data_IF_407760890984
#
_entry.id   IF_407760890984
#
_cell.length_a   1.000
_cell.length_b   1.000
_cell.length_c   1.000
_cell.angle_alpha   90.00
_cell.angle_beta   90.00
_cell.angle_gamma   90.00
#
_symmetry.space_group_name_H-M   'P 1'
#
loop_
_entity.id
_entity.type
_entity.pdbx_description
1 polymer ?
#
# COMPACT_ATOMS: atom_id res chain seq x y z
N UNK A 1 22.18 -32.73 -11.94
CA UNK A 1 22.01 -31.45 -12.27
C UNK A 1 21.02 -30.94 -12.09
N UNK A 2 20.14 -31.21 -12.86
CA UNK A 2 18.90 -30.70 -13.46
C UNK A 2 17.89 -30.75 -11.78
N UNK A 3 17.86 -32.08 -11.20
CA UNK A 3 16.68 -31.70 -10.14
C UNK A 3 16.93 -31.54 -9.05
N UNK A 4 18.14 -30.99 -8.76
CA UNK A 4 19.16 -30.83 -7.53
C UNK A 4 19.08 -28.63 -7.84
N UNK A 5 19.26 -28.35 -8.86
CA UNK A 5 19.20 -27.14 -8.82
C UNK A 5 17.49 -26.56 -9.07
N UNK A 6 16.25 -27.32 -9.41
CA UNK A 6 15.13 -27.54 -9.01
C UNK A 6 14.51 -27.61 -7.94
N UNK A 7 15.14 -27.94 -7.00
CA UNK A 7 14.79 -28.18 -5.58
C UNK A 7 13.77 -29.30 -5.77
N UNK A 8 13.97 -29.99 -6.41
CA UNK A 8 12.98 -31.81 -6.55
C UNK A 8 13.86 -32.89 -6.95
N UNK A 9 13.05 -33.86 -6.73
CA UNK A 9 14.14 -35.49 -7.59
C UNK A 9 14.01 -35.79 -8.53
N UNK A 10 15.04 -36.52 -9.00
CA UNK A 10 14.94 -37.47 -10.60
C UNK A 10 13.95 -38.03 -10.97
N UNK A 11 13.01 -38.93 -9.58
CA UNK A 11 11.97 -39.90 -9.82
C UNK A 11 10.65 -38.47 -9.81
N UNK A 12 10.46 -37.57 -9.07
CA UNK A 12 9.97 -36.51 -9.67
C UNK A 12 9.25 -35.63 -11.09
N UNK A 13 11.01 -35.74 -11.47
CA UNK A 13 10.74 -34.65 -12.91
C UNK A 13 10.43 -35.78 -13.73
N UNK A 14 10.82 -37.23 -13.46
CA UNK A 14 10.73 -38.21 -14.22
C UNK A 14 8.66 -38.48 -14.39
N UNK A 15 8.34 -38.77 -13.26
CA UNK A 15 6.76 -38.50 -12.91
C UNK A 15 5.96 -37.40 -13.91
N UNK A 16 7.00 -36.13 -13.68
CA UNK A 16 6.36 -35.17 -14.21
C UNK A 16 6.04 -34.91 -15.91
N UNK A 17 7.60 -35.27 -15.94
CA UNK A 17 7.83 -35.51 -17.97
C UNK A 17 6.91 -36.92 -18.00
N UNK A 18 6.42 -37.78 -17.45
CA UNK A 18 5.97 -38.60 -18.31
C UNK A 18 4.20 -38.56 -18.00
N UNK A 19 3.93 -37.37 -17.46
CA UNK A 19 2.39 -36.95 -16.73
C UNK A 19 2.34 -36.05 -18.35
N UNK A 20 0.48 -36.22 -18.89
CA UNK A 20 -0.42 -36.17 -19.41
C UNK A 20 -0.95 -34.48 -19.34
N UNK A 21 -0.77 -34.00 -18.03
CA UNK A 21 -0.61 -32.57 -17.67
C UNK A 21 0.28 -32.52 -16.57
N UNK A 22 1.51 -32.23 -17.27
CA UNK A 22 2.54 -31.65 -16.15
C UNK A 22 2.34 -30.52 -15.19
N UNK A 23 1.44 -29.77 -15.61
CA UNK A 23 0.48 -27.84 -15.05
C UNK A 23 -0.68 -28.57 -13.82
N UNK A 24 -1.23 -29.81 -14.01
CA UNK A 24 -1.79 -30.03 -13.03
C UNK A 24 -1.15 -31.05 -11.84
N UNK A 25 -0.31 -31.83 -12.34
CA UNK A 25 0.55 -32.41 -11.82
C UNK A 25 1.19 -32.28 -10.78
N UNK A 26 1.45 -30.52 -11.38
CA UNK A 26 2.98 -29.83 -10.52
C UNK A 26 2.32 -28.70 -9.12
N UNK A 27 0.97 -28.30 -9.76
CA UNK A 27 0.44 -27.41 -9.07
C UNK A 27 -0.90 -27.66 -8.55
N UNK A 28 -1.50 -28.81 -8.39
CA UNK A 28 -3.04 -29.62 -8.35
C UNK A 28 -3.81 -28.53 -8.60
N UNK A 29 -3.97 -28.02 -9.61
CA UNK A 29 -5.45 -26.92 -10.81
C UNK A 29 -4.18 -26.87 -12.16
N UNK A 30 -5.72 -26.90 -12.76
CA UNK A 30 -5.74 -26.48 -14.62
C UNK A 30 -5.54 -25.36 -14.68
N UNK A 31 -5.57 -25.00 -15.54
CA UNK A 31 -5.87 -23.14 -16.06
C UNK A 31 -7.07 -22.84 -16.55
N UNK A 32 -7.86 -23.95 -16.56
CA UNK A 32 -9.69 -23.75 -17.10
C UNK A 32 -10.21 -23.11 -15.70
N UNK A 33 -9.47 -24.17 -14.03
CA UNK A 33 -9.95 -24.28 -12.89
C UNK A 33 -9.63 -22.72 -12.56
N UNK A 34 -8.40 -22.16 -12.86
CA UNK A 34 -7.81 -21.00 -12.61
C UNK A 34 -8.63 -19.87 -13.48
N UNK A 35 -9.19 -19.71 -14.25
CA UNK A 35 -9.94 -19.02 -15.26
C UNK A 35 -11.36 -18.71 -14.72
N UNK A 36 -11.27 -19.04 -13.39
CA UNK A 36 -13.01 -18.68 -12.97
C UNK A 36 -13.09 -17.38 -12.21
N UNK A 37 -14.57 -16.85 -13.60
CA UNK A 37 -14.52 -15.35 -13.12
C UNK A 37 -14.92 -14.89 -12.13
N UNK A 38 -14.90 -15.25 -10.94
CA UNK A 38 -15.31 -14.54 -9.89
C UNK A 38 -13.67 -14.43 -9.02
N UNK A 39 -12.70 -15.24 -9.33
CA UNK A 39 -11.40 -15.22 -8.86
C UNK A 39 -10.28 -14.60 -10.13
N UNK A 40 -10.89 -14.60 -11.01
CA UNK A 40 -10.09 -13.70 -12.27
C UNK A 40 -10.86 -12.21 -11.83
N UNK A 41 -11.88 -11.72 -11.42
CA UNK A 41 -12.55 -10.60 -10.84
C UNK A 41 -11.69 -9.94 -9.68
N UNK A 42 -11.87 -11.05 -8.35
CA UNK A 42 -10.86 -10.23 -7.32
C UNK A 42 -9.37 -10.23 -7.93
N UNK A 43 -8.89 -10.97 -8.74
CA UNK A 43 -7.43 -10.81 -8.98
C UNK A 43 -6.86 -9.42 -9.48
N UNK A 44 -8.08 -9.08 -10.42
CA UNK A 44 -7.62 -8.00 -11.29
C UNK A 44 -7.93 -6.75 -10.29
N UNK A 45 -9.07 -6.88 -9.58
CA UNK A 45 -9.41 -5.60 -8.31
C UNK A 45 -7.58 -5.71 -7.41
N UNK A 46 -7.55 -6.55 -6.81
CA UNK A 46 -5.89 -6.76 -6.00
C UNK A 46 -5.31 -6.53 -6.66
N UNK A 47 -4.28 -6.72 -8.33
CA UNK A 47 -3.55 -6.07 -8.85
C UNK A 47 -4.02 -4.64 -9.10
N UNK A 48 -4.65 -4.32 -9.16
CA UNK A 48 -5.36 -2.48 -9.26
C UNK A 48 -5.47 -1.92 -8.44
N UNK A 49 -5.32 -2.71 -6.69
CA UNK A 49 -4.87 -1.66 -6.27
C UNK A 49 -3.66 -1.75 -5.66
N UNK A 50 -2.77 -2.98 -5.82
CA UNK A 50 -1.42 -2.82 -5.86
C UNK A 50 -0.53 -1.97 -6.41
N UNK A 51 -1.02 -1.84 -8.06
CA UNK A 51 -0.68 -0.59 -9.10
C UNK A 51 -0.64 0.36 -8.24
N UNK A 52 -1.89 0.47 -7.94
CA UNK A 52 -1.98 1.66 -7.01
C UNK A 52 -0.89 2.37 -5.90
N UNK A 53 -0.78 1.70 -4.88
CA UNK A 53 -0.01 1.05 -4.24
C UNK A 53 1.89 2.07 -4.37
N UNK A 54 2.07 1.14 -5.60
CA UNK A 54 3.32 1.51 -6.23
C UNK A 54 3.49 2.26 -7.02
N UNK A 55 2.23 2.98 -7.73
CA UNK A 55 2.42 4.44 -8.33
C UNK A 55 2.35 5.33 -7.42
N UNK A 56 1.67 5.34 -6.06
CA UNK A 56 1.80 6.33 -5.21
C UNK A 56 3.05 6.39 -4.45
N UNK A 57 3.47 5.17 -4.03
CA UNK A 57 5.53 4.84 -3.53
C UNK A 57 6.18 6.04 -4.67
N UNK A 58 6.14 5.53 -5.60
CA UNK A 58 6.95 6.47 -6.70
C UNK A 58 6.72 7.79 -6.75
N UNK A 59 5.09 8.08 -6.78
CA UNK A 59 5.30 9.69 -6.83
C UNK A 59 5.60 9.98 -5.42
N UNK A 60 5.74 9.45 -4.55
CA UNK A 60 6.46 10.08 -3.45
C UNK A 60 7.64 10.30 -3.67
N UNK A 61 8.65 9.44 -3.72
CA UNK A 61 9.59 9.49 -3.79
C UNK A 61 9.58 10.51 -5.01
N UNK A 62 9.35 10.29 -5.75
CA UNK A 62 9.77 12.31 -7.21
C UNK A 62 9.23 13.66 -6.06
N UNK A 63 8.22 13.07 -5.46
CA UNK A 63 7.70 14.67 -4.47
C UNK A 63 8.78 14.94 -3.52
N UNK A 64 9.60 13.54 -3.31
CA UNK A 64 10.05 14.12 -1.58
C UNK A 64 11.62 14.40 -2.12
N UNK A 65 12.21 14.12 -3.21
CA UNK A 65 13.16 14.51 -4.26
C UNK A 65 13.33 15.43 -4.40
N UNK A 66 12.28 16.40 -5.02
CA UNK A 66 12.15 17.72 -5.52
C UNK A 66 11.80 18.79 -4.51
N UNK A 67 11.32 18.29 -3.26
CA UNK A 67 11.29 19.19 -2.22
C UNK A 67 12.40 19.23 -1.43
N UNK A 68 13.27 18.22 -0.88
CA UNK A 68 13.72 18.62 0.08
C UNK A 68 15.38 18.18 -0.36
N UNK A 69 15.63 17.99 -1.38
CA UNK A 69 16.96 18.48 -2.09
C UNK A 69 17.64 16.87 -1.26
N UNK A 70 18.87 16.46 -2.10
CA UNK A 70 18.94 15.12 -1.97
C UNK A 70 20.20 15.17 -0.54
N UNK A 71 20.68 16.01 -0.29
CA UNK A 71 21.66 16.41 0.59
C UNK A 71 21.10 16.22 2.53
N UNK A 72 20.17 16.58 2.98
CA UNK A 72 19.91 16.45 4.22
C UNK A 72 18.78 15.26 5.01
N UNK A 73 18.15 15.12 4.08
CA UNK A 73 17.23 13.71 4.03
C UNK A 73 17.19 12.89 3.13
N UNK A 74 17.35 10.99 3.43
CA UNK A 74 17.79 10.60 2.80
C UNK A 74 16.19 9.00 2.94
N UNK A 75 15.82 8.91 1.91
CA UNK A 75 14.52 7.39 1.86
C UNK A 75 15.90 6.31 1.92
N UNK A 76 15.64 5.44 3.03
CA UNK A 76 15.99 3.98 3.07
C UNK A 76 14.66 3.00 2.59
N UNK A 77 14.61 2.61 1.54
CA UNK A 77 14.01 1.31 1.17
C UNK A 77 14.01 0.06 2.03
N UNK A 78 12.22 -0.04 2.89
CA UNK A 78 12.17 -0.93 3.57
C UNK A 78 11.28 -2.03 2.99
N UNK A 79 10.49 -1.86 2.32
CA UNK A 79 9.82 -2.29 1.04
C UNK A 79 9.90 -3.80 0.89
N UNK A 80 10.86 -4.61 0.81
CA UNK A 80 11.60 -5.69 0.57
C UNK A 80 11.30 -6.79 2.01
N UNK A 81 11.07 -6.35 3.26
CA UNK A 81 10.64 -7.31 4.39
C UNK A 81 8.98 -7.63 4.29
N UNK A 82 7.97 -7.61 3.56
CA UNK A 82 7.22 -7.34 4.52
C UNK A 82 6.72 -7.03 5.64
N UNK A 83 7.44 -5.59 5.70
CA UNK A 83 6.96 -4.97 6.59
C UNK A 83 5.96 -3.63 6.91
N UNK A 84 5.27 -3.51 7.97
CA UNK A 84 4.42 -2.35 7.46
C UNK A 84 4.89 -1.06 7.12
N UNK A 85 6.53 -0.77 6.71
CA UNK A 85 7.20 0.06 6.81
C UNK A 85 7.84 0.37 5.10
N UNK A 86 7.35 1.67 4.41
CA UNK A 86 7.73 1.64 2.75
C UNK A 86 9.27 2.12 3.01
N UNK A 87 9.29 3.29 3.99
CA UNK A 87 10.70 3.68 3.73
C UNK A 87 11.25 4.34 5.51
N UNK A 88 12.71 3.91 5.78
CA UNK A 88 12.70 4.66 6.92
C UNK A 88 13.72 5.95 6.28
N UNK A 89 13.55 6.94 6.93
CA UNK A 89 13.96 8.18 6.75
C UNK A 89 15.16 8.72 7.09
N UNK A 90 16.59 8.88 6.78
CA UNK A 90 17.29 9.45 7.54
C UNK A 90 17.81 11.13 7.78
N UNK A 91 18.63 11.30 8.36
CA UNK A 91 19.35 12.74 8.52
C UNK A 91 20.33 12.44 7.53
N UNK A 92 21.62 14.02 7.21
CA UNK A 92 22.65 13.89 6.26
C UNK A 92 23.83 13.27 7.12
N UNK A 93 23.58 13.01 8.67
CA UNK A 93 24.31 12.03 9.18
C UNK A 93 24.06 10.30 9.46
N UNK A 94 23.08 9.87 8.10
CA UNK A 94 22.70 8.59 8.21
C UNK A 94 21.93 8.11 9.69
N UNK A 95 21.34 8.75 10.22
CA UNK A 95 20.72 8.51 11.78
C UNK A 95 19.30 8.74 11.36
N UNK A 96 18.22 7.43 11.91
CA UNK A 96 17.42 7.38 11.78
C UNK A 96 15.86 8.78 12.50
N UNK A 97 15.56 9.36 12.01
CA UNK A 97 14.66 10.32 12.42
C UNK A 97 12.77 9.57 12.35
N UNK A 98 12.46 9.24 11.19
CA UNK A 98 11.42 8.32 11.14
C UNK A 98 10.93 7.22 10.58
N UNK A 99 9.96 6.44 11.13
CA UNK A 99 9.52 5.81 9.61
C UNK A 99 8.52 6.20 8.90
N UNK A 100 8.10 6.05 7.70
CA UNK A 100 7.40 6.53 6.77
C UNK A 100 6.46 4.93 6.27
N UNK A 101 4.95 4.71 6.26
CA UNK A 101 4.24 4.21 5.23
C UNK A 101 3.27 5.08 4.29
N UNK A 102 2.79 4.56 3.33
CA UNK A 102 2.40 5.70 2.22
C UNK A 102 0.95 4.70 2.08
N UNK A 103 -0.74 5.92 2.17
CA UNK A 103 -1.58 5.05 2.34
C UNK A 103 -2.00 5.44 0.79
N UNK A 104 -2.98 4.66 0.05
CA UNK A 104 -3.49 5.90 -1.11
C UNK A 104 -4.74 5.33 -1.30
N UNK A 105 -5.41 6.83 -1.35
CA UNK A 105 -6.90 6.68 -0.76
C UNK A 105 -7.93 7.08 -2.47
N UNK A 106 -8.33 6.52 -3.00
CA UNK A 106 -9.23 6.88 -4.11
C UNK A 106 -10.50 6.94 -4.31
N UNK A 107 -10.62 5.40 -3.10
CA UNK A 107 -12.84 5.53 -3.06
C UNK A 107 -13.34 6.02 -1.95
N UNK A 108 -14.19 7.20 -2.40
CA UNK A 108 -14.66 7.71 -1.59
C UNK A 108 -15.53 6.98 -0.20
N UNK A 109 -15.61 7.42 0.97
CA UNK A 109 -16.69 7.02 1.59
C UNK A 109 -18.00 7.78 1.48
N UNK A 110 -19.19 7.07 0.49
CA UNK A 110 -19.98 8.32 0.37
C UNK A 110 -21.06 8.42 1.18
N UNK A 111 -21.04 7.59 2.31
CA UNK A 111 -22.04 7.77 3.49
C UNK A 111 -21.39 8.59 4.33
N UNK A 112 -19.61 8.91 4.76
CA UNK A 112 -19.50 9.69 5.52
C UNK A 112 -20.25 10.59 6.41
N UNK A 113 -20.83 11.24 5.73
CA UNK A 113 -21.78 12.40 6.21
C UNK A 113 -22.39 12.13 7.42
N UNK A 114 -23.52 10.79 7.47
CA UNK A 114 -24.11 10.03 8.02
C UNK A 114 -23.46 9.52 9.07
N UNK A 115 -22.60 8.87 8.45
CA UNK A 115 -22.02 7.46 9.44
C UNK A 115 -21.23 7.93 10.33
N UNK A 116 -20.25 8.70 10.29
CA UNK A 116 -19.25 9.55 10.92
C UNK A 116 -18.82 11.08 10.93
N UNK A 117 -19.64 11.49 10.11
CA UNK A 117 -19.41 13.68 10.19
C UNK A 117 -19.00 13.65 9.23
N UNK A 118 -18.21 13.24 8.63
CA UNK A 118 -17.00 14.17 7.67
C UNK A 118 -17.60 14.07 6.52
N UNK A 119 -17.38 15.07 5.48
CA UNK A 119 -17.81 15.22 4.00
C UNK A 119 -16.93 13.83 3.54
N UNK A 120 -17.37 13.09 2.44
CA UNK A 120 -17.29 12.22 1.68
C UNK A 120 -15.54 12.56 0.71
N UNK A 121 -15.31 13.39 0.35
CA UNK A 121 -14.46 14.16 0.11
C UNK A 121 -13.10 14.63 0.66
N UNK A 122 -13.27 14.30 2.18
CA UNK A 122 -12.65 14.94 3.10
C UNK A 122 -12.58 14.29 4.18
N UNK A 123 -12.87 12.60 3.18
CA UNK A 123 -12.85 11.20 4.83
C UNK A 123 -12.14 10.28 4.33
N UNK A 124 -10.95 9.68 5.08
CA UNK A 124 -10.04 9.06 5.00
C UNK A 124 -10.21 7.86 6.05
N UNK A 125 -10.11 6.49 5.56
CA UNK A 125 -10.50 5.48 6.59
C UNK A 125 -9.21 4.70 6.71
N UNK A 126 -8.70 4.39 7.80
CA UNK A 126 -7.28 4.13 7.76
C UNK A 126 -8.26 2.61 9.40
N UNK A 127 -7.21 1.68 8.93
CA UNK A 127 -7.30 0.34 9.79
C UNK A 127 -7.15 0.31 10.96
N UNK A 128 -7.70 0.49 11.94
CA UNK A 128 -7.16 0.79 13.81
C UNK A 128 -6.21 -0.27 14.00
N UNK A 129 -5.89 -0.89 13.86
CA UNK A 129 -5.30 -2.25 13.52
C UNK A 129 -3.83 -1.82 13.38
N UNK A 130 -3.77 -0.75 12.16
CA UNK A 130 -2.49 0.05 11.68
C UNK A 130 -2.27 0.79 12.57
N UNK A 131 -2.57 1.45 12.60
CA UNK A 131 -2.71 2.60 13.82
C UNK A 131 -1.40 2.19 14.72
N UNK A 132 -2.46 0.81 15.68
CA UNK A 132 -1.59 0.25 16.66
C UNK A 132 -0.13 -0.18 15.90
N UNK A 133 -0.31 -1.06 15.11
CA UNK A 133 0.99 -1.22 14.66
C UNK A 133 1.89 -0.51 13.99
N UNK A 134 1.53 0.92 13.91
CA UNK A 134 2.47 2.63 13.51
C UNK A 134 3.01 2.09 14.87
N UNK A 135 2.36 2.48 15.95
CA UNK A 135 2.49 3.22 17.21
C UNK A 135 3.17 1.45 18.38
N UNK A 136 3.05 0.15 17.60
CA UNK A 136 3.82 -0.87 18.41
C UNK A 136 5.61 -0.44 18.09
N UNK A 137 5.62 -0.43 16.58
CA UNK A 137 6.75 0.28 15.97
C UNK A 137 7.27 1.30 16.57
N UNK A 138 6.82 2.46 16.59
CA UNK A 138 7.46 3.58 17.12
C UNK A 138 7.99 3.42 18.91
N UNK A 139 6.99 2.73 19.69
CA UNK A 139 7.73 1.83 21.27
C UNK A 139 8.60 0.94 20.67
N UNK A 140 8.61 0.09 20.64
CA UNK A 140 10.12 -0.65 19.83
C UNK A 140 11.37 0.02 19.86
N UNK A 141 11.19 0.87 18.67
CA UNK A 141 12.58 1.09 18.06
C UNK A 141 12.83 2.88 18.44
N UNK A 142 11.97 3.53 19.60
CA UNK A 142 11.91 5.00 19.57
C UNK A 142 12.13 5.70 18.68
N UNK A 143 11.21 5.24 17.29
CA UNK A 143 11.47 6.28 15.95
C UNK A 143 10.10 6.46 15.91
N UNK A 144 9.42 7.62 15.74
CA UNK A 144 8.59 8.55 15.11
C UNK A 144 7.76 7.75 13.91
N UNK A 145 6.68 6.90 14.12
CA UNK A 145 6.00 6.86 12.88
C UNK A 145 5.00 7.20 11.92
N UNK A 146 5.29 7.60 10.56
CA UNK A 146 4.03 8.32 10.02
C UNK A 146 3.32 8.00 8.61
N UNK A 147 2.11 7.83 8.63
CA UNK A 147 2.06 7.49 7.51
C UNK A 147 1.58 9.04 6.83
N UNK A 148 2.14 8.55 4.97
CA UNK A 148 1.61 9.36 3.87
C UNK A 148 0.44 9.05 3.02
N UNK A 149 -0.39 9.94 3.04
CA UNK A 149 -1.78 10.08 2.26
C UNK A 149 -1.91 10.53 1.27
N UNK A 150 -2.33 10.23 0.46
CA UNK A 150 -2.35 10.75 -0.89
C UNK A 150 -4.00 10.23 -1.16
N UNK A 151 -5.15 11.28 -1.54
CA UNK A 151 -5.99 11.11 -1.93
C UNK A 151 -6.91 11.26 -3.06
N UNK A 152 -6.99 10.92 -4.03
CA UNK A 152 -7.11 10.81 -5.37
C UNK A 152 -8.59 10.44 -6.20
N UNK A 153 -9.84 11.05 -5.40
CA UNK A 153 -11.21 10.82 -5.76
C UNK A 153 -11.15 10.05 -7.52
N UNK A 154 -12.26 9.21 -6.98
CA UNK A 154 -12.32 8.49 -8.51
C UNK A 154 -11.16 7.81 -9.12
N UNK A 155 -9.77 7.37 -8.77
CA UNK A 155 -8.62 6.95 -9.07
C UNK A 155 -9.15 5.15 -8.37
N UNK A 156 -9.92 4.59 -8.78
CA UNK A 156 -10.12 3.56 -7.95
C UNK A 156 -9.49 1.91 -8.41
N UNK A 157 -9.41 1.08 -7.33
CA UNK A 157 -8.21 -0.20 -7.75
C UNK A 157 -9.19 -1.16 -9.30
N UNK A 158 -10.32 -0.52 -9.38
CA UNK A 158 -11.47 -1.51 -10.25
C UNK A 158 -10.85 -0.25 -11.73
N UNK A 159 -10.77 0.99 -11.79
CA UNK A 159 -10.38 1.29 -13.04
C UNK A 159 -9.34 1.25 -12.99
N UNK A 160 -8.44 0.97 -12.20
CA UNK A 160 -6.69 0.40 -12.39
C UNK A 160 -6.24 -0.44 -13.07
N UNK A 161 -7.59 -1.54 -12.26
CA UNK A 161 -7.21 -3.13 -12.26
C UNK A 161 -8.01 -3.47 -13.71
N UNK A 162 -8.63 -2.82 -14.59
CA UNK A 162 -9.39 -2.61 -16.01
C UNK A 162 -7.94 -2.22 -16.81
N UNK A 163 -7.08 -1.63 -17.04
CA UNK A 163 -5.66 -1.89 -17.31
C UNK A 163 -5.01 -3.07 -17.72
N UNK A 164 -5.16 -3.84 -16.38
CA UNK A 164 -4.21 -4.89 -16.60
C UNK A 164 -4.30 -5.87 -17.25
N UNK A 165 -3.04 -6.05 -18.37
CA UNK A 165 -3.35 -6.96 -19.16
C UNK A 165 -3.93 -8.73 -18.78
N UNK A 166 -4.96 -9.11 -19.84
CA UNK A 166 -5.73 -10.31 -19.39
C UNK A 166 -4.95 -11.65 -18.81
N UNK A 167 -3.63 -11.64 -19.45
CA UNK A 167 -2.83 -12.30 -19.08
C UNK A 167 -2.16 -12.45 -18.44
N UNK A 168 -1.93 -10.94 -17.21
CA UNK A 168 -1.41 -11.12 -15.91
C UNK A 168 -1.95 -11.64 -14.92
N UNK A 169 -3.68 -10.91 -15.36
CA UNK A 169 -4.63 -11.17 -14.49
C UNK A 169 -4.82 -12.86 -14.31
N UNK A 170 -5.02 -14.02 -15.47
CA UNK A 170 -4.52 -15.17 -15.19
C UNK A 170 -3.41 -15.59 -14.57
N UNK A 171 -2.22 -15.21 -14.69
CA UNK A 171 -0.85 -15.73 -13.96
C UNK A 171 -1.41 -15.44 -12.59
N UNK A 172 -1.83 -14.11 -12.84
CA UNK A 172 -2.35 -14.46 -11.05
C UNK A 172 -3.07 -15.21 -10.01
N UNK A 173 -4.56 -15.52 -11.01
CA UNK A 173 -5.34 -16.13 -10.76
C UNK A 173 -4.95 -18.10 -10.49
N UNK A 174 -4.15 -18.49 -11.42
CA UNK A 174 -3.20 -19.30 -11.30
C UNK A 174 -2.26 -19.24 -10.29
N UNK A 175 -1.94 -18.45 -9.55
CA UNK A 175 -1.05 -18.40 -8.23
C UNK A 175 -1.75 -18.60 -7.16
N UNK A 176 -3.06 -18.21 -7.34
CA UNK A 176 -3.96 -18.40 -6.29
C UNK A 176 -4.60 -19.74 -5.99
N UNK A 177 -4.95 -20.01 -7.49
CA UNK A 177 -5.47 -21.52 -7.26
C UNK A 177 -4.57 -22.49 -7.34
N UNK A 178 -3.34 -22.22 -7.52
CA UNK A 178 -2.02 -23.27 -6.76
C UNK A 178 -2.04 -23.65 -5.54
N UNK A 179 -1.73 -24.91 -5.60
CA UNK A 179 -1.08 -25.01 -4.08
C UNK A 179 -0.20 -25.01 -3.83
N UNK A 180 0.70 -23.74 -4.40
CA UNK A 180 2.27 -23.34 -4.59
C UNK A 180 1.94 -22.05 -3.33
N UNK A 181 3.21 -21.86 -2.47
CA UNK A 181 3.99 -20.53 -1.86
C UNK A 181 4.11 -19.65 -3.23
N UNK A 182 4.02 -18.34 -2.34
CA UNK A 182 5.26 -17.51 -3.72
C UNK A 182 3.71 -16.18 -4.15
N UNK A 183 2.54 -16.43 -3.90
CA UNK A 183 1.19 -15.82 -4.50
C UNK A 183 1.75 -14.60 -4.34
N UNK A 184 2.10 -13.42 -3.56
CA UNK A 184 2.40 -12.40 -3.79
C UNK A 184 3.74 -11.94 -4.05
N UNK A 185 4.18 -12.75 -4.21
CA UNK A 185 5.75 -12.85 -4.98
C UNK A 185 5.12 -12.38 -6.52
N UNK A 186 4.95 -13.51 -7.14
CA UNK A 186 3.63 -12.94 -8.35
C UNK A 186 3.08 -11.79 -8.43
N UNK A 187 2.61 -11.36 -7.41
CA UNK A 187 1.63 -9.88 -7.45
C UNK A 187 2.20 -8.85 -7.69
N UNK A 188 3.49 -8.67 -6.93
CA UNK A 188 4.38 -7.79 -6.99
C UNK A 188 5.32 -8.12 -7.75
N UNK A 189 5.56 -8.81 -8.89
CA UNK A 189 6.60 -9.56 -9.73
C UNK A 189 5.53 -8.34 -11.03
N UNK A 190 4.37 -9.07 -10.99
CA UNK A 190 3.23 -8.68 -12.36
C UNK A 190 3.34 -7.06 -11.99
N UNK A 191 3.06 -6.15 -10.40
CA UNK A 191 3.14 -4.71 -10.31
C UNK A 191 4.50 -3.98 -10.70
N UNK A 192 5.58 -4.87 -10.63
CA UNK A 192 6.68 -4.26 -11.07
C UNK A 192 6.68 -4.13 -12.62
N UNK A 193 6.51 -5.54 -13.48
CA UNK A 193 6.85 -5.39 -14.32
C UNK A 193 6.04 -4.44 -15.44
N UNK A 194 4.73 -3.87 -14.36
CA UNK A 194 3.85 -2.93 -15.43
C UNK A 194 4.11 -1.53 -15.36
N UNK A 195 5.27 -1.32 -13.86
CA UNK A 195 5.22 -0.21 -13.61
C UNK A 195 7.09 0.19 -14.52
N UNK A 196 7.89 -0.56 -14.45
CA UNK A 196 9.15 -0.56 -14.70
C UNK A 196 9.66 -1.53 -16.07
N UNK A 197 8.74 -2.00 -16.45
CA UNK A 197 9.47 -2.25 -18.15
C UNK A 197 8.35 -1.81 -19.01
N UNK A 198 9.04 -1.91 -20.31
CA UNK A 198 8.02 -1.52 -21.50
C UNK A 198 6.78 -1.80 -22.01
N UNK A 199 5.55 -0.98 -21.67
CA UNK A 199 4.43 -1.65 -21.98
C UNK A 199 4.00 -1.40 -23.82
N UNK A 200 2.97 -2.28 -23.90
CA UNK A 200 1.87 -1.54 -24.84
C UNK A 200 1.47 0.05 -24.73
N UNK A 201 1.62 0.64 -25.28
CA UNK A 201 1.48 2.10 -25.90
C UNK A 201 0.12 2.60 -24.83
N UNK A 202 -0.86 2.28 -24.69
CA UNK A 202 -2.14 2.13 -24.26
C UNK A 202 -1.87 2.04 -22.81
N UNK A 203 -1.52 0.83 -22.57
CA UNK A 203 -1.31 0.30 -21.30
C UNK A 203 -0.06 1.67 -20.17
N UNK A 204 0.79 1.89 -21.33
CA UNK A 204 1.60 3.03 -20.85
C UNK A 204 1.09 4.19 -20.67
N UNK A 205 0.13 4.42 -21.17
CA UNK A 205 -0.22 5.76 -21.47
C UNK A 205 -1.14 6.08 -20.16
N UNK A 206 -2.07 5.44 -19.88
CA UNK A 206 -2.87 4.83 -18.83
C UNK A 206 -2.01 5.16 -17.20
N UNK A 207 -1.32 4.33 -17.57
CA UNK A 207 -0.18 4.13 -16.40
C UNK A 207 0.23 5.75 -16.11
N UNK A 208 0.41 6.41 -17.03
CA UNK A 208 1.28 7.33 -17.28
C UNK A 208 0.15 8.70 -16.64
N UNK A 209 -0.88 8.46 -17.14
CA UNK A 209 -2.13 9.40 -16.63
C UNK A 209 -2.62 9.38 -15.17
N UNK A 210 -2.37 7.82 -14.75
CA UNK A 210 -2.58 7.89 -13.12
C UNK A 210 -1.55 8.42 -12.53
N UNK A 211 -0.01 8.00 -13.00
CA UNK A 211 1.13 8.66 -12.08
C UNK A 211 0.67 10.62 -11.97
N UNK A 212 0.35 10.97 -12.88
CA UNK A 212 0.05 12.48 -12.92
C UNK A 212 -1.46 12.82 -12.35
N UNK A 213 -1.86 12.16 -12.01
CA UNK A 213 -3.17 12.85 -11.24
C UNK A 213 -2.79 12.09 -9.89
N UNK A 214 -2.04 11.18 -9.19
CA UNK A 214 -1.26 11.47 -8.20
C UNK A 214 -0.13 11.98 -7.44
N UNK A 215 0.61 12.11 -8.38
CA UNK A 215 1.71 13.27 -8.16
C UNK A 215 1.13 14.76 -8.23
N UNK A 216 -0.01 14.92 -8.93
CA UNK A 216 -0.66 16.50 -8.99
C UNK A 216 -1.56 16.53 -7.67
N UNK A 217 -2.13 15.50 -6.79
CA UNK A 217 -2.70 15.98 -5.85
C UNK A 217 -1.75 15.75 -4.72
N UNK A 218 -2.42 16.74 -3.55
CA UNK A 218 -2.19 16.92 -2.43
C UNK A 218 -1.90 15.99 -1.30
N UNK A 219 -0.72 15.79 -1.22
CA UNK A 219 -0.25 14.95 -0.31
C UNK A 219 -0.26 14.99 1.66
N UNK A 220 -0.63 14.41 2.29
CA UNK A 220 -0.55 15.11 3.68
C UNK A 220 -0.19 13.80 4.51
N UNK A 221 0.04 14.17 6.03
CA UNK A 221 0.60 13.45 6.92
C UNK A 221 0.15 13.27 8.00
N UNK A 222 -0.06 12.16 8.92
CA UNK A 222 -0.20 11.99 10.13
C UNK A 222 0.51 10.98 10.87
N UNK A 223 1.25 11.36 12.15
CA UNK A 223 1.81 10.39 12.84
C UNK A 223 1.22 9.49 13.53
N UNK A 224 1.79 8.35 13.86
CA UNK A 224 1.11 7.02 14.52
C UNK A 224 0.13 7.64 15.72
N UNK A 225 1.14 8.47 16.80
CA UNK A 225 0.50 9.17 17.85
C UNK A 225 -0.66 9.73 17.95
N UNK A 226 -0.51 11.23 16.70
CA UNK A 226 -1.47 11.89 16.34
C UNK A 226 -2.70 11.09 16.24
N UNK A 227 -2.57 9.79 15.49
CA UNK A 227 -3.82 9.03 14.97
C UNK A 227 -4.26 8.10 15.65
N UNK A 228 -3.36 7.98 16.82
CA UNK A 228 -3.85 6.74 17.88
C UNK A 228 -4.45 7.97 19.26
N UNK A 229 -3.92 8.94 19.00
CA UNK A 229 -4.94 9.75 20.25
C UNK A 229 -6.36 10.12 19.54
N UNK A 230 -6.10 10.81 18.60
CA UNK A 230 -7.53 10.81 17.61
C UNK A 230 -8.72 9.34 17.51
N UNK A 231 -7.75 8.52 17.18
CA UNK A 231 -8.44 7.11 17.77
C UNK A 231 -9.91 6.92 18.91
N UNK A 232 -8.42 7.16 20.63
CA UNK A 232 -8.87 7.16 21.33
C UNK A 232 -9.96 8.08 21.78
N UNK A 233 -9.72 9.72 21.62
CA UNK A 233 -10.97 10.76 21.41
C UNK A 233 -12.23 10.41 20.48
N UNK A 234 -12.01 10.09 19.39
CA UNK A 234 -13.26 10.18 18.53
C UNK A 234 -13.59 8.89 18.62
N UNK A 235 -13.38 8.01 19.31
CA UNK A 235 -13.79 6.63 19.11
C UNK A 235 -15.04 5.95 18.91
N UNK A 236 -16.33 6.76 19.52
CA UNK A 236 -17.49 6.69 19.02
C UNK A 236 -17.86 7.58 18.18
N UNK A 237 -17.43 8.42 17.52
CA UNK A 237 -17.97 9.42 16.89
C UNK A 237 -17.30 8.93 14.93
N UNK A 238 -16.09 8.51 14.76
CA UNK A 238 -15.32 8.24 13.86
C UNK A 238 -14.76 6.72 13.51
N UNK A 239 -15.13 5.65 14.66
CA UNK A 239 -15.04 4.52 14.09
C UNK A 239 -16.55 3.71 14.38
N UNK A 240 -17.04 4.10 13.01
CA UNK A 240 -18.61 3.60 12.45
C UNK A 240 -18.94 2.46 13.00
N UNK A 241 -17.53 1.25 13.04
CA UNK A 241 -17.87 -0.51 13.10
C UNK A 241 -18.46 -0.92 14.64
N UNK A 242 -17.89 -0.06 15.85
CA UNK A 242 -17.81 -0.20 16.82
C UNK A 242 -19.74 0.28 17.23
N UNK A 243 -20.50 0.69 16.38
CA UNK A 243 -21.52 0.95 16.63
C UNK A 243 -22.59 0.10 16.15
N UNK A 244 -21.84 -1.00 15.31
CA UNK A 244 -22.88 -2.05 14.88
C UNK A 244 -22.96 -3.31 15.86
N UNK A 245 -24.25 -3.83 15.40
CA UNK A 245 -24.23 -4.86 16.30
C UNK A 245 -23.31 -6.27 15.66
N UNK A 246 -23.05 -6.23 14.21
CA UNK A 246 -22.03 -7.31 13.80
C UNK A 246 -20.36 -7.01 13.28
N UNK A 247 -19.82 -6.02 14.50
CA UNK A 247 -18.94 -5.23 14.22
C UNK A 247 -17.65 -6.23 14.38
N UNK A 248 -17.92 -7.75 15.09
CA UNK A 248 -16.36 -8.68 15.15
C UNK A 248 -16.37 -8.87 13.50
N UNK A 249 -17.62 -8.94 12.73
CA UNK A 249 -17.23 -9.56 11.48
C UNK A 249 -16.82 -8.43 10.42
N UNK A 250 -16.84 -7.11 10.54
CA UNK A 250 -16.29 -5.84 10.01
C UNK A 250 -14.64 -5.64 10.51
N UNK A 251 -14.26 -4.64 8.90
CA UNK A 251 -12.98 -4.25 9.40
C UNK A 251 -13.29 -2.94 9.81
N UNK A 252 -12.28 -3.04 10.98
CA UNK A 252 -12.77 -1.70 12.36
C UNK A 252 -11.58 -0.58 11.39
N UNK A 253 -12.17 0.05 11.20
CA UNK A 253 -11.37 1.41 10.30
C UNK A 253 -12.06 2.79 11.59
N UNK A 254 -10.92 3.09 11.41
CA UNK A 254 -11.02 5.23 11.87
C UNK A 254 -10.66 5.83 11.11
N UNK A 255 -11.72 6.67 10.94
CA UNK A 255 -12.30 7.61 10.02
C UNK A 255 -11.72 9.30 10.15
N UNK A 256 -10.56 9.76 9.64
CA UNK A 256 -10.04 10.75 9.55
C UNK A 256 -10.19 12.12 8.42
N UNK A 257 -10.53 13.39 8.90
CA UNK A 257 -10.93 14.40 8.22
C UNK A 257 -8.99 14.59 7.71
N UNK A 258 -9.02 14.76 6.10
CA UNK A 258 -8.32 15.24 5.54
C UNK A 258 -7.92 16.53 5.47
N UNK A 259 -8.33 17.71 5.86
CA UNK A 259 -8.17 18.94 6.10
C UNK A 259 -7.97 19.16 7.55
N UNK A 260 -8.32 18.43 8.77
CA UNK A 260 -8.36 19.24 10.06
C UNK A 260 -7.84 17.87 10.56
N UNK A 261 -7.56 16.87 10.34
CA UNK A 261 -6.54 15.75 11.27
C UNK A 261 -4.89 15.95 10.28
N UNK A 262 -4.81 15.90 9.40
CA UNK A 262 -3.78 15.66 8.90
C UNK A 262 -2.96 16.39 8.54
N UNK A 263 -1.66 16.79 8.32
CA UNK A 263 -0.70 17.86 7.74
C UNK A 263 -0.24 18.02 6.20
N UNK A 264 -0.59 19.18 5.83
CA UNK A 264 -0.33 18.66 4.42
C UNK A 264 1.55 18.60 3.91
N UNK A 265 1.84 17.91 3.26
CA UNK A 265 3.05 17.37 3.03
C UNK A 265 4.20 18.66 3.36
N UNK A 266 3.51 19.69 1.83
CA UNK A 266 4.18 21.43 2.33
C UNK A 266 4.50 21.59 3.60
N UNK A 267 3.74 21.68 4.34
CA UNK A 267 3.75 22.22 5.62
C UNK A 267 4.37 21.25 6.63
N UNK A 268 4.26 19.60 6.32
CA UNK A 268 5.07 19.09 7.23
C UNK A 268 6.88 19.16 6.88
N UNK A 269 7.10 19.24 5.54
CA UNK A 269 8.52 19.92 4.99
C UNK A 269 9.00 20.94 5.16
N UNK A 270 7.63 22.25 5.76
CA UNK A 270 8.35 23.29 6.08
C UNK A 270 8.93 23.37 7.54
N UNK A 271 8.02 22.30 8.92
CA UNK A 271 8.06 22.21 9.71
C UNK A 271 9.68 21.63 10.04
N UNK A 272 9.91 20.66 8.99
CA UNK A 272 11.63 19.78 9.48
C UNK A 272 12.49 21.23 8.57
N UNK A 273 12.55 22.05 7.67
CA UNK A 273 13.59 23.34 7.74
C UNK A 273 13.65 24.45 8.73
N UNK A 274 12.44 24.27 9.45
CA UNK A 274 12.34 25.41 10.47
C UNK A 274 12.66 25.62 12.09
N UNK A 275 12.20 23.51 12.10
CA UNK A 275 12.75 22.94 13.48
C UNK A 275 13.63 21.74 13.36
N UNK A 276 14.12 21.44 12.20
CA UNK A 276 15.27 20.58 12.01
C UNK A 276 14.80 19.64 12.90
N UNK A 277 15.55 18.13 12.92
CA UNK A 277 15.40 17.07 12.61
C UNK A 277 14.67 16.65 14.07
N UNK A 278 15.44 17.24 15.19
CA UNK A 278 14.79 17.21 16.80
C UNK A 278 13.34 17.68 16.71
N UNK A 279 13.39 19.13 16.38
CA UNK A 279 12.24 19.21 16.37
C UNK A 279 10.84 18.62 15.67
N UNK A 280 10.70 18.53 14.56
CA UNK A 280 9.84 17.52 14.07
C UNK A 280 9.57 16.32 14.79
N UNK A 281 10.87 15.26 14.77
CA UNK A 281 10.74 14.12 15.86
C UNK A 281 9.82 14.70 17.42
N UNK A 282 9.67 15.61 17.99
CA UNK A 282 9.62 15.83 19.34
C UNK A 282 7.62 16.03 18.76
N UNK A 283 7.31 16.99 17.77
CA UNK A 283 6.13 17.60 17.72
C UNK A 283 5.64 16.02 17.00
N UNK A 284 6.10 14.72 16.00
CA UNK A 284 5.72 13.47 16.14
C UNK A 284 5.30 12.86 16.98
N UNK A 285 6.19 13.05 18.17
CA UNK A 285 6.14 11.82 19.19
C UNK A 285 5.00 12.66 20.10
N UNK A 286 4.73 13.93 20.04
CA UNK A 286 3.59 14.86 20.85
C UNK A 286 2.02 14.50 20.48
N UNK A 287 2.09 13.89 19.34
CA UNK A 287 1.04 13.80 18.37
C UNK A 287 0.59 15.09 17.35
N UNK A 288 1.46 16.09 17.27
CA UNK A 288 0.76 17.61 16.61
C UNK A 288 0.83 17.67 15.20
N UNK A 289 1.69 16.30 14.54
CA UNK A 289 1.38 16.17 12.64
C UNK A 289 0.76 14.82 12.84
#
# INVERSE_FOLDING_TARGET
>A
MLATSLRTTPRRLTELAASRDPISSLFKTTLAAAADEALLAKRRQGLGQLLLAGLAERAFERLYRKTLGAEELHLEDERSGYTDTDYRVLNGSRRPVFRLNIKFHGTLFVNAKAMVGLEPTDCFALATYKVWQGMQKQQGEVLPYVFAIVSVPGLTAESVGAIVPARLVHLAAFAYAAKSGGKRDVEDAIVRHLIEDEQPKEVAQQIAAFSVRIEGTEWRVISARKADKLLRELLFERVYAIRQRSFAQTQVNMHFSLSQDLTALVEFLRLWRERGPQGLASMLERGLV
#
